data_IF_278265043155
#
_entry.id   IF_278265043155
#
_cell.length_a   1.000
_cell.length_b   1.000
_cell.length_c   1.000
_cell.angle_alpha   90.00
_cell.angle_beta   90.00
_cell.angle_gamma   90.00
#
_symmetry.space_group_name_H-M   'P 1'
#
loop_
_entity.id
_entity.type
_entity.pdbx_description
1 polymer ?
#
# COMPACT_ATOMS: atom_id res chain seq x y z
N UNK A 1 26.31 9.03 25.62
CA UNK A 1 25.32 9.82 24.68
C UNK A 1 25.06 9.43 23.19
N UNK A 2 24.04 8.91 22.61
CA UNK A 2 23.88 9.37 21.24
C UNK A 2 23.54 10.80 20.92
N UNK A 3 24.53 10.80 19.50
CA UNK A 3 24.61 12.07 19.31
C UNK A 3 24.73 12.21 17.49
N UNK A 4 24.23 12.85 17.19
CA UNK A 4 24.29 12.80 15.76
C UNK A 4 24.55 14.34 15.10
N UNK A 5 25.49 14.64 14.72
CA UNK A 5 25.89 15.97 13.58
C UNK A 5 25.26 15.90 12.02
N UNK A 6 24.95 16.83 11.97
CA UNK A 6 24.69 17.07 10.74
C UNK A 6 25.43 18.47 9.92
N UNK A 7 25.48 18.28 8.71
CA UNK A 7 26.20 19.34 7.77
C UNK A 7 24.65 20.52 8.00
N UNK A 8 25.15 21.78 6.84
CA UNK A 8 24.35 22.14 6.65
C UNK A 8 22.61 21.87 5.29
N UNK A 9 23.22 21.05 4.90
CA UNK A 9 22.55 20.24 3.85
C UNK A 9 21.32 19.24 4.69
N UNK A 10 21.15 18.84 6.39
CA UNK A 10 20.78 18.26 7.34
C UNK A 10 20.96 16.94 6.78
N UNK A 11 22.67 16.74 5.88
CA UNK A 11 23.15 15.30 5.63
C UNK A 11 23.89 14.55 7.07
N UNK A 12 23.98 13.79 7.84
CA UNK A 12 24.69 13.07 8.56
C UNK A 12 25.70 12.88 8.14
N UNK A 13 27.09 14.09 9.26
CA UNK A 13 28.08 13.96 9.23
C UNK A 13 28.95 12.88 10.25
N UNK A 14 28.54 13.05 11.72
CA UNK A 14 29.23 12.21 12.41
C UNK A 14 28.17 11.54 12.87
N UNK A 15 28.55 10.15 13.95
CA UNK A 15 27.22 10.02 14.95
C UNK A 15 27.79 9.11 15.76
N UNK A 16 27.63 9.36 17.30
CA UNK A 16 28.32 9.04 17.85
C UNK A 16 26.67 7.70 18.76
N UNK A 17 26.66 6.39 19.08
CA UNK A 17 26.07 5.87 20.16
C UNK A 17 26.72 5.43 21.47
N UNK A 18 26.21 5.50 22.29
CA UNK A 18 27.00 4.59 23.14
C UNK A 18 27.92 6.13 23.60
N UNK A 19 28.38 7.00 23.47
CA UNK A 19 30.00 7.63 23.35
C UNK A 19 30.59 7.41 22.30
N UNK A 20 30.52 5.83 21.88
CA UNK A 20 31.92 5.36 20.45
C UNK A 20 31.03 6.11 19.06
N UNK A 21 32.19 6.72 18.64
CA UNK A 21 31.94 6.88 17.54
C UNK A 21 31.66 5.93 15.90
N UNK A 22 30.34 5.90 15.43
CA UNK A 22 30.07 5.23 14.73
C UNK A 22 29.64 4.99 12.79
N UNK A 23 29.66 7.02 12.85
CA UNK A 23 29.79 6.94 12.00
C UNK A 23 30.63 8.65 11.34
N UNK A 24 31.80 8.73 10.66
CA UNK A 24 32.61 9.51 10.99
C UNK A 24 32.65 9.96 9.16
N UNK A 25 32.70 11.28 9.05
CA UNK A 25 32.53 11.46 7.65
C UNK A 25 31.48 10.91 6.56
N UNK A 26 30.61 11.13 7.03
CA UNK A 26 29.22 10.34 5.82
C UNK A 26 29.43 9.17 6.29
N UNK A 27 30.47 8.41 6.74
CA UNK A 27 30.92 7.14 6.54
C UNK A 27 30.29 5.87 7.99
N UNK A 28 30.20 4.97 7.33
CA UNK A 28 30.09 3.59 8.19
C UNK A 28 31.75 3.20 9.18
N UNK A 29 31.79 3.23 10.58
CA UNK A 29 33.25 2.98 11.21
C UNK A 29 33.46 1.47 11.12
N UNK A 30 34.30 0.92 10.77
CA UNK A 30 34.22 -0.59 10.53
C UNK A 30 34.29 -1.14 12.00
N UNK A 31 34.35 -0.48 13.58
CA UNK A 31 32.69 -0.79 14.42
C UNK A 31 32.20 -0.99 14.27
N UNK A 32 30.98 -0.12 13.88
CA UNK A 32 29.40 -0.47 13.29
C UNK A 32 29.56 -1.81 12.32
N UNK A 33 30.45 -1.40 11.26
CA UNK A 33 30.31 -2.10 10.33
C UNK A 33 30.27 -4.06 10.41
N UNK A 34 31.35 -4.23 11.51
CA UNK A 34 31.73 -5.75 11.86
C UNK A 34 30.16 -6.02 12.85
N UNK A 35 30.26 -5.06 13.20
CA UNK A 35 29.02 -5.34 14.78
C UNK A 35 27.48 -5.22 13.87
N UNK A 36 27.59 -5.11 12.46
CA UNK A 36 26.22 -5.11 11.59
C UNK A 36 26.39 -6.33 10.84
N UNK A 37 27.32 -6.59 10.06
CA UNK A 37 27.84 -7.83 9.66
C UNK A 37 27.77 -9.30 10.19
N UNK A 38 28.33 -8.93 11.82
CA UNK A 38 27.74 -10.16 12.51
C UNK A 38 26.41 -10.42 13.37
N UNK A 39 25.63 -9.51 13.07
CA UNK A 39 24.24 -9.67 13.50
C UNK A 39 22.92 -10.05 12.33
N UNK A 40 23.25 -11.45 12.64
CA UNK A 40 22.44 -12.48 11.82
C UNK A 40 20.44 -11.84 12.73
N UNK A 41 19.50 -11.19 12.49
CA UNK A 41 18.47 -11.38 13.16
C UNK A 41 17.46 -12.45 12.57
N UNK A 42 17.04 -12.90 13.85
CA UNK A 42 16.38 -13.97 13.59
C UNK A 42 14.91 -13.68 14.09
N UNK A 43 13.81 -13.17 13.35
CA UNK A 43 12.55 -12.98 13.90
C UNK A 43 11.85 -13.85 14.45
N UNK A 44 11.35 -14.18 15.50
CA UNK A 44 10.31 -15.63 15.86
C UNK A 44 9.41 -15.34 14.67
N UNK A 45 8.88 -16.99 14.98
CA UNK A 45 8.25 -17.54 13.77
C UNK A 45 6.61 -16.55 13.44
N UNK A 46 6.11 -16.16 15.02
CA UNK A 46 5.06 -15.25 14.99
C UNK A 46 4.84 -14.14 14.52
N UNK A 47 6.45 -13.32 13.87
CA UNK A 47 6.44 -12.39 12.72
C UNK A 47 6.07 -13.18 11.42
N UNK A 48 6.00 -13.84 11.25
CA UNK A 48 5.60 -14.43 9.89
C UNK A 48 4.45 -15.06 9.81
N UNK A 49 4.01 -14.75 8.40
CA UNK A 49 2.65 -15.34 7.71
C UNK A 49 1.56 -14.47 9.06
N UNK A 50 1.31 -13.37 9.27
CA UNK A 50 0.54 -12.10 10.01
C UNK A 50 -0.55 -11.81 9.44
N UNK A 51 -0.85 -12.35 8.25
CA UNK A 51 -1.86 -12.06 7.15
C UNK A 51 -3.05 -13.14 7.77
N UNK A 52 -4.38 -13.15 7.75
CA UNK A 52 -5.45 -14.01 8.29
C UNK A 52 -6.63 -12.59 7.23
N UNK A 53 -6.92 -13.54 6.55
CA UNK A 53 -8.14 -12.74 5.59
C UNK A 53 -9.19 -13.33 5.84
N UNK A 54 -10.15 -12.85 5.94
CA UNK A 54 -11.36 -12.94 6.05
C UNK A 54 -11.88 -14.74 4.46
N UNK A 55 -12.82 -15.18 5.18
CA UNK A 55 -13.12 -16.29 3.94
C UNK A 55 -13.79 -16.17 2.76
N UNK A 56 -14.69 -15.04 2.69
CA UNK A 56 -15.55 -14.92 1.58
C UNK A 56 -15.66 -12.74 1.92
N UNK A 57 -15.00 -12.32 0.75
CA UNK A 57 -14.79 -10.62 1.01
C UNK A 57 -14.70 -10.29 -0.60
N UNK A 58 -15.53 -9.40 -0.97
CA UNK A 58 -16.06 -8.70 -2.43
C UNK A 58 -15.08 -7.57 -1.85
N UNK A 59 -13.76 -7.29 -3.31
CA UNK A 59 -13.22 -6.23 -3.51
C UNK A 59 -14.05 -5.13 -4.32
N UNK A 60 -15.20 -5.20 -5.14
CA UNK A 60 -15.68 -4.05 -6.38
C UNK A 60 -17.47 -3.89 -4.91
N UNK A 61 -17.59 -2.80 -5.06
CA UNK A 61 -19.11 -2.73 -4.20
C UNK A 61 -19.74 -3.46 -5.34
N UNK A 62 -21.26 -3.38 -5.16
CA UNK A 62 -22.19 -3.57 -5.86
C UNK A 62 -23.08 -2.47 -6.22
N UNK A 63 -23.04 -2.61 -7.49
CA UNK A 63 -24.11 -1.14 -8.14
C UNK A 63 -24.96 -1.36 -7.60
N UNK A 64 -25.68 -0.02 -7.54
CA UNK A 64 -27.12 0.16 -7.29
C UNK A 64 -28.26 -0.10 -7.80
N UNK A 65 -29.21 -0.35 -7.18
CA UNK A 65 -30.23 -1.15 -8.27
C UNK A 65 -31.27 0.40 -8.49
N UNK A 66 -30.92 1.74 -8.35
CA UNK A 66 -31.23 2.90 -8.17
C UNK A 66 -30.78 3.26 -9.63
N UNK A 67 -31.68 4.27 -10.78
CA UNK A 67 -31.24 4.39 -12.28
C UNK A 67 -30.04 5.80 -11.58
N UNK A 68 -30.31 6.31 -10.93
CA UNK A 68 -29.68 7.69 -10.27
C UNK A 68 -29.33 7.21 -8.72
N UNK A 69 -27.98 7.24 -8.72
CA UNK A 69 -27.48 7.15 -7.15
C UNK A 69 -25.87 8.10 -7.26
N UNK A 70 -25.90 8.35 -6.13
CA UNK A 70 -24.47 8.60 -5.56
C UNK A 70 -23.20 7.46 -5.19
N UNK A 71 -21.91 8.31 -5.32
CA UNK A 71 -20.87 7.49 -4.63
C UNK A 71 -20.15 8.48 -4.13
N UNK A 72 -19.43 8.38 -2.97
CA UNK A 72 -18.79 9.09 -2.43
C UNK A 72 -17.06 8.64 -2.76
N UNK A 73 -16.47 9.46 -3.47
CA UNK A 73 -14.78 9.48 -3.53
C UNK A 73 -14.30 10.23 -2.69
N UNK A 74 -12.76 9.25 -2.02
CA UNK A 74 -11.74 10.20 -2.01
C UNK A 74 -10.43 10.63 -3.01
N UNK A 75 -10.72 11.79 -3.31
CA UNK A 75 -9.66 12.64 -4.26
C UNK A 75 -8.55 13.00 -3.56
N UNK A 76 -7.36 12.50 -4.12
CA UNK A 76 -6.28 12.58 -3.78
C UNK A 76 -5.40 13.90 -5.07
N UNK A 77 -4.35 14.69 -3.68
CA UNK A 77 -3.76 15.56 -4.77
C UNK A 77 -2.35 15.19 -4.60
N UNK A 78 -1.59 15.01 -5.64
CA UNK A 78 -0.59 14.46 -5.63
C UNK A 78 0.74 15.82 -6.09
N UNK A 79 1.75 15.95 -5.28
CA UNK A 79 2.42 15.00 -4.06
C UNK A 79 1.61 15.54 -2.97
N UNK A 80 1.27 14.52 -1.83
CA UNK A 80 0.72 15.29 -0.80
C UNK A 80 0.20 13.74 -0.15
N UNK A 81 -0.17 13.90 1.11
CA UNK A 81 -0.84 13.30 2.06
C UNK A 81 -2.39 13.44 2.67
N UNK A 82 -2.67 14.57 1.84
CA UNK A 82 -3.96 14.92 2.40
C UNK A 82 -5.04 14.56 1.25
N UNK A 83 -6.51 14.26 1.07
CA UNK A 83 -7.43 13.26 0.69
C UNK A 83 -8.37 14.16 1.32
N UNK A 84 -9.71 14.72 0.21
CA UNK A 84 -10.53 14.86 -0.01
C UNK A 84 -12.26 14.25 -0.20
N UNK A 85 -12.68 14.78 0.45
CA UNK A 85 -13.57 13.60 0.12
C UNK A 85 -15.26 14.51 -0.83
N UNK A 86 -15.25 14.37 -2.27
CA UNK A 86 -15.90 14.27 -2.91
C UNK A 86 -16.94 13.42 -3.57
N UNK A 87 -18.35 13.87 -3.70
CA UNK A 87 -19.19 13.29 -4.51
C UNK A 87 -19.89 13.13 -5.53
N UNK A 88 -19.87 12.17 -6.28
CA UNK A 88 -20.58 12.08 -7.73
C UNK A 88 -21.91 11.69 -7.90
N UNK A 89 -22.36 11.81 -8.89
CA UNK A 89 -23.81 11.60 -9.09
C UNK A 89 -23.73 11.13 -10.19
N UNK A 90 -24.53 9.50 -10.56
CA UNK A 90 -24.37 8.78 -11.24
C UNK A 90 -25.58 9.00 -11.74
N UNK A 91 -26.28 9.17 -13.41
CA UNK A 91 -27.15 9.04 -14.17
C UNK A 91 -27.42 8.00 -15.11
N UNK A 92 -28.35 7.43 -15.30
CA UNK A 92 -28.40 6.19 -15.88
C UNK A 92 -27.46 5.08 -15.92
N UNK A 93 -28.02 4.87 -14.66
CA UNK A 93 -27.13 3.01 -14.01
C UNK A 93 -26.61 2.62 -14.97
N UNK A 94 -25.04 2.38 -14.48
CA UNK A 94 -24.38 1.92 -15.63
C UNK A 94 -24.36 -0.07 -15.59
N UNK A 95 -23.81 -0.46 -16.41
CA UNK A 95 -23.84 -2.19 -16.57
C UNK A 95 -22.67 -2.70 -15.46
N UNK A 96 -21.57 -1.80 -15.72
CA UNK A 96 -20.54 -2.37 -14.76
C UNK A 96 -19.63 -0.74 -14.52
N UNK A 97 -19.07 -1.15 -13.91
CA UNK A 97 -18.37 -0.16 -13.06
C UNK A 97 -17.58 0.78 -14.19
N UNK A 98 -16.53 -0.07 -15.03
CA UNK A 98 -15.44 0.53 -15.85
C UNK A 98 -16.27 1.33 -16.65
N UNK A 99 -17.32 1.87 -16.98
CA UNK A 99 -17.43 3.42 -17.37
C UNK A 99 -17.39 4.37 -16.49
N UNK A 100 -18.04 3.78 -15.64
CA UNK A 100 -17.53 5.06 -14.56
C UNK A 100 -16.35 5.22 -14.19
N UNK A 101 -15.73 4.29 -13.77
CA UNK A 101 -13.98 4.60 -14.20
C UNK A 101 -13.55 5.32 -14.64
N UNK A 102 -13.44 4.95 -16.11
CA UNK A 102 -12.66 5.43 -16.72
C UNK A 102 -13.20 7.11 -17.41
N UNK A 103 -14.66 7.41 -17.14
CA UNK A 103 -14.99 8.69 -17.13
C UNK A 103 -14.76 9.39 -16.32
N UNK A 104 -14.22 9.36 -15.02
CA UNK A 104 -14.18 9.94 -13.73
C UNK A 104 -12.68 9.84 -13.58
N UNK A 105 -11.99 9.07 -14.54
CA UNK A 105 -10.32 8.96 -13.40
C UNK A 105 -10.48 8.17 -12.27
N UNK A 106 -10.95 7.71 -12.10
CA UNK A 106 -11.62 6.49 -10.64
C UNK A 106 -10.63 5.34 -10.59
N UNK A 107 -10.22 4.51 -9.55
CA UNK A 107 -9.98 3.28 -9.08
C UNK A 107 -10.77 3.38 -8.24
N UNK A 108 -11.32 1.67 -7.83
CA UNK A 108 -11.64 1.10 -7.06
C UNK A 108 -10.40 0.74 -5.68
N UNK A 109 -11.45 0.99 -4.27
CA UNK A 109 -10.47 0.62 -3.36
C UNK A 109 -11.16 0.04 -2.09
N UNK A 110 -10.26 -1.03 -2.07
CA UNK A 110 -10.93 -1.98 -0.87
C UNK A 110 -10.21 -2.08 0.29
N UNK A 111 -10.54 -1.99 1.68
CA UNK A 111 -9.81 -2.07 2.75
C UNK A 111 -10.04 -3.40 3.43
N UNK A 112 -9.25 -4.56 3.86
CA UNK A 112 -9.58 -5.51 4.85
C UNK A 112 -8.61 -5.83 5.94
N UNK A 113 -9.79 -5.79 6.78
CA UNK A 113 -9.47 -6.68 8.00
C UNK A 113 -8.27 -7.83 7.60
N UNK A 114 -7.19 -7.85 8.06
CA UNK A 114 -5.99 -8.64 7.97
C UNK A 114 -5.73 -9.42 8.89
N UNK A 115 -6.09 -9.28 10.33
CA UNK A 115 -5.62 -9.71 11.64
C UNK A 115 -6.69 -10.80 12.15
N UNK A 116 -7.40 -11.59 11.43
CA UNK A 116 -8.38 -12.56 11.80
C UNK A 116 -9.36 -12.19 12.77
N UNK A 117 -9.50 -10.74 13.30
CA UNK A 117 -10.37 -10.54 14.10
C UNK A 117 -12.39 -10.16 13.55
N UNK A 118 -12.14 -9.40 13.14
CA UNK A 118 -13.40 -9.04 12.56
C UNK A 118 -14.31 -9.42 11.58
N UNK A 119 -13.11 -9.64 10.16
CA UNK A 119 -13.43 -10.33 8.92
C UNK A 119 -14.48 -9.55 7.94
N UNK A 120 -14.11 -7.78 8.52
CA UNK A 120 -14.31 -6.90 7.80
C UNK A 120 -13.81 -6.66 6.57
N UNK A 121 -14.47 -5.51 5.81
CA UNK A 121 -14.21 -4.98 4.47
C UNK A 121 -14.87 -3.41 4.22
N UNK A 122 -14.31 -2.76 3.63
CA UNK A 122 -14.91 -1.65 3.21
C UNK A 122 -14.70 -1.46 1.95
N UNK A 123 -15.15 -1.19 1.17
CA UNK A 123 -15.17 -0.68 -0.52
C UNK A 123 -15.50 1.58 -0.22
N UNK A 124 -14.53 1.50 -1.39
CA UNK A 124 -14.66 3.11 -2.24
C UNK A 124 -13.89 3.35 -2.90
N UNK A 125 -13.92 5.08 -3.48
CA UNK A 125 -13.48 5.12 -4.71
C UNK A 125 -12.58 6.28 -4.46
N UNK A 126 -11.51 6.08 -5.83
CA UNK A 126 -10.10 6.83 -5.26
C UNK A 126 -9.83 7.74 -6.65
N UNK A 127 -10.07 9.01 -6.78
CA UNK A 127 -9.64 10.06 -7.73
C UNK A 127 -8.38 10.73 -7.99
N UNK A 128 -8.10 10.45 -9.22
CA UNK A 128 -6.48 11.09 -9.18
C UNK A 128 -5.27 10.32 -8.52
N UNK A 129 -5.41 8.74 -8.49
CA UNK A 129 -4.77 8.26 -8.19
C UNK A 129 -3.96 7.74 -9.39
N UNK A 130 -4.24 7.79 -10.71
CA UNK A 130 -4.04 7.75 -11.83
C UNK A 130 -3.26 6.66 -12.56
N UNK A 131 -3.95 5.44 -11.97
CA UNK A 131 -3.38 3.71 -12.56
C UNK A 131 -3.93 3.53 -13.59
N UNK A 132 -3.48 3.52 -14.11
CA UNK A 132 -3.69 3.11 -16.18
C UNK A 132 -4.19 1.33 -16.39
N UNK A 133 -3.54 0.79 -15.68
CA UNK A 133 -3.99 -0.79 -15.51
C UNK A 133 -3.68 -1.25 -14.71
N UNK A 134 -3.83 -2.86 -14.40
CA UNK A 134 -3.69 -3.18 -13.23
C UNK A 134 -4.52 -3.02 -11.81
N UNK A 135 -3.31 -3.39 -10.52
CA UNK A 135 -3.79 -2.77 -9.20
C UNK A 135 -2.42 -3.20 -8.61
N UNK A 136 -2.81 -2.27 -7.64
CA UNK A 136 -1.80 -1.60 -6.21
C UNK A 136 -2.51 -2.57 -5.09
N UNK A 137 -1.47 -3.43 -4.20
CA UNK A 137 -2.04 -3.42 -2.78
C UNK A 137 -0.78 -3.04 -1.80
N UNK A 138 -1.06 -3.37 -0.55
CA UNK A 138 -0.18 -2.96 0.26
C UNK A 138 -0.95 -3.61 1.56
N UNK A 139 0.10 -4.33 2.51
CA UNK A 139 -0.05 -4.57 4.09
C UNK A 139 0.08 -3.72 5.03
N UNK A 140 1.20 -2.75 4.41
CA UNK A 140 1.50 -1.50 5.32
C UNK A 140 0.80 -0.27 4.93
N UNK A 141 -0.63 0.35 6.19
CA UNK A 141 -0.90 1.07 6.00
C UNK A 141 -1.17 1.49 7.44
N UNK A 142 -1.40 2.90 7.53
CA UNK A 142 -1.38 3.48 8.42
C UNK A 142 -2.14 3.14 9.93
N UNK A 143 -1.93 3.39 10.73
CA UNK A 143 -2.66 2.80 12.24
C UNK A 143 -2.90 1.24 12.09
N UNK A 144 -3.74 0.79 11.22
CA UNK A 144 -4.04 -0.40 11.36
C UNK A 144 -3.65 -1.30 10.74
N UNK A 145 -2.59 -0.96 9.63
CA UNK A 145 -1.86 -2.07 8.80
C UNK A 145 -2.79 -3.40 8.20
N UNK A 146 -4.52 -2.71 7.86
CA UNK A 146 -4.97 -3.45 7.20
C UNK A 146 -4.55 -3.67 5.83
N UNK A 147 -5.13 -4.66 4.89
CA UNK A 147 -4.83 -4.36 3.30
C UNK A 147 -5.51 -3.67 3.26
N UNK A 148 -4.69 -2.52 1.87
CA UNK A 148 -5.43 -1.63 1.04
C UNK A 148 -4.91 -2.27 -0.12
N UNK A 149 -6.26 -2.51 -1.64
CA UNK A 149 -5.95 -2.66 -2.29
C UNK A 149 -6.92 -1.57 -3.15
N UNK A 150 -5.89 -0.96 -4.23
CA UNK A 150 -6.79 -0.20 -5.66
C UNK A 150 -6.42 -0.60 -6.53
N UNK A 151 -7.76 -0.71 -7.80
CA UNK A 151 -7.66 -1.14 -8.56
C UNK A 151 -8.26 -0.91 -10.09
N UNK A 152 -8.28 -1.41 -11.29
CA UNK A 152 -9.54 -0.94 -12.10
C UNK A 152 -10.09 -2.23 -11.95
N UNK A 153 -9.95 -3.56 -11.86
CA UNK A 153 -11.01 -4.42 -12.15
C UNK A 153 -10.32 -5.43 -10.58
N UNK A 154 -11.94 -5.94 -10.69
CA UNK A 154 -11.79 -7.25 -9.42
C UNK A 154 -10.54 -8.14 -9.88
N UNK A 155 -10.38 -8.60 -11.05
CA UNK A 155 -9.34 -10.05 -11.32
C UNK A 155 -7.72 -9.56 -10.37
N UNK A 156 -7.47 -8.20 -10.95
CA UNK A 156 -6.39 -7.63 -10.72
C UNK A 156 -5.97 -7.50 -8.97
N UNK A 157 -6.86 -6.42 -8.69
CA UNK A 157 -7.14 -6.63 -7.91
C UNK A 157 -7.45 -7.73 -6.73
N UNK A 158 -7.87 -8.88 -7.08
CA UNK A 158 -7.73 -10.11 -6.10
C UNK A 158 -6.50 -10.68 -6.19
N UNK A 159 -5.62 -10.73 -7.33
CA UNK A 159 -4.33 -11.57 -7.40
C UNK A 159 -3.11 -10.34 -6.61
N UNK A 160 -3.25 -9.33 -6.54
CA UNK A 160 -2.71 -8.18 -5.63
C UNK A 160 -2.79 -8.85 -4.22
N UNK A 161 -3.89 -8.94 -3.76
CA UNK A 161 -4.76 -9.32 -2.14
C UNK A 161 -3.41 -11.07 -2.03
N UNK A 162 -3.59 -11.65 -3.00
CA UNK A 162 -3.16 -13.04 -2.79
C UNK A 162 -1.89 -13.60 -3.02
N UNK A 163 -1.26 -12.46 -3.63
CA UNK A 163 0.10 -12.32 -3.19
C UNK A 163 0.81 -11.86 -2.28
N UNK A 164 0.39 -11.03 -1.72
CA UNK A 164 0.96 -10.29 -0.66
C UNK A 164 0.41 -11.56 0.65
N UNK A 165 -1.26 -11.98 0.77
CA UNK A 165 -1.34 -13.44 1.64
C UNK A 165 -0.39 -14.14 2.00
N UNK A 166 -0.14 -15.25 -0.11
CA UNK A 166 1.33 -16.20 -0.22
C UNK A 166 2.36 -16.03 0.40
N UNK A 167 2.80 -14.55 -0.12
CA UNK A 167 4.67 -14.20 0.08
C UNK A 167 4.94 -13.59 1.63
N UNK A 168 4.97 -14.42 2.29
CA UNK A 168 6.14 -14.11 3.68
C UNK A 168 6.90 -12.73 4.13
N UNK A 169 6.93 -12.25 2.80
CA UNK A 169 8.31 -11.41 2.79
C UNK A 169 7.86 -9.99 1.83
N UNK A 170 6.52 -9.84 1.39
CA UNK A 170 5.81 -8.67 0.55
C UNK A 170 4.59 -8.46 1.34
N UNK A 171 5.23 -7.36 1.50
CA UNK A 171 4.04 -6.64 2.02
C UNK A 171 3.29 -5.00 1.04
N UNK A 172 3.94 -4.87 -0.23
CA UNK A 172 3.58 -4.29 -0.99
C UNK A 172 3.73 -4.78 -2.61
N UNK A 173 3.02 -4.43 -3.53
CA UNK A 173 2.56 -5.12 -5.25
C UNK A 173 1.91 -4.38 -5.73
N UNK A 174 2.39 -3.44 -6.88
CA UNK A 174 2.23 -3.20 -7.96
C UNK A 174 1.92 -4.30 -9.09
N UNK A 175 0.80 -4.30 -9.50
CA UNK A 175 0.69 -5.22 -10.89
C UNK A 175 0.07 -4.26 -11.76
N UNK A 176 1.18 -4.09 -12.43
CA UNK A 176 1.08 -3.12 -14.14
C UNK A 176 0.67 -4.47 -15.21
N UNK A 177 -0.50 -4.52 -15.56
CA UNK A 177 -0.75 -5.28 -17.29
C UNK A 177 -0.09 -4.38 -18.41
N UNK A 178 1.02 -4.79 -18.77
CA UNK A 178 2.50 -4.24 -19.81
C UNK A 178 1.76 -5.62 -20.95
N UNK A 179 1.09 -5.23 -21.96
CA UNK A 179 0.75 -5.25 -23.45
C UNK A 179 1.27 -7.34 -23.10
N UNK A 180 0.29 -8.00 -22.41
CA UNK A 180 0.43 -9.59 -22.79
C UNK A 180 1.03 -10.23 -21.25
N UNK A 181 1.80 -9.64 -20.61
CA UNK A 181 2.74 -10.26 -19.83
C UNK A 181 2.17 -9.73 -18.41
N UNK A 182 2.27 -10.49 -17.41
CA UNK A 182 2.60 -9.68 -15.79
C UNK A 182 3.48 -9.05 -15.42
N UNK A 183 4.02 -7.95 -15.48
CA UNK A 183 5.23 -7.67 -14.49
C UNK A 183 4.86 -7.50 -13.17
N UNK A 184 5.48 -7.98 -12.40
CA UNK A 184 5.70 -7.36 -10.90
C UNK A 184 6.02 -6.34 -10.36
N UNK A 185 6.10 -5.24 -10.44
CA UNK A 185 7.09 -4.41 -9.89
C UNK A 185 7.39 -4.40 -8.43
N UNK A 186 8.41 -5.07 -7.98
CA UNK A 186 8.99 -4.88 -6.64
C UNK A 186 9.30 -3.81 -5.89
N UNK A 187 8.49 -2.56 -5.02
CA UNK A 187 9.04 -1.88 -5.03
C UNK A 187 9.39 -2.12 -3.25
N UNK A 188 10.81 -2.53 -3.60
CA UNK A 188 11.66 -2.98 -2.10
C UNK A 188 11.56 -1.34 -1.40
N UNK A 189 11.50 -1.66 0.14
CA UNK A 189 12.37 -0.71 0.64
C UNK A 189 13.84 -0.19 0.91
#
# INVERSE_FOLDING_TARGET
ADIVMIDDKLEVYNTWLGGELVVENKKITPLLDNQLSNKRYSYPKKAYQTIILPKEYNLLPTIPMEENFKINIIKTELPGILTFHETLEIYDRPKEWSAILNLHNLCHICVIERHGKTGEYAHGFIKNFNLKNGAVASSVGHDAHNIIVAGLNEKDMRMAVEIIEKDKYKHQIILENLLNEFDIIHVRK
#
